data_IF_109485747188
#
_entry.id   IF_109485747188
#
_cell.length_a   1.000
_cell.length_b   1.000
_cell.length_c   1.000
_cell.angle_alpha   90.00
_cell.angle_beta   90.00
_cell.angle_gamma   90.00
#
_symmetry.space_group_name_H-M   'P 1'
#
loop_
_entity.id
_entity.type
_entity.pdbx_description
1 polymer ?
#
# COMPACT_ATOMS: atom_id res chain seq x y z
N UNK A 1 -16.08 16.78 -11.20
CA UNK A 1 -16.74 16.28 -10.33
C UNK A 1 -16.35 17.01 -9.25
N UNK A 2 -17.22 17.48 -8.76
CA UNK A 2 -17.67 18.43 -7.07
C UNK A 2 -17.23 17.23 -6.30
N UNK A 3 -16.44 18.09 -5.27
CA UNK A 3 -16.39 17.48 -3.96
C UNK A 3 -17.19 16.58 -2.69
N UNK A 4 -18.81 17.46 -2.90
CA UNK A 4 -19.59 17.05 -2.45
C UNK A 4 -20.33 15.93 -2.79
N UNK A 5 -19.86 16.06 -4.59
CA UNK A 5 -20.68 14.55 -5.65
C UNK A 5 -19.86 13.47 -4.41
N UNK A 6 -18.71 13.58 -4.58
CA UNK A 6 -17.92 12.10 -3.71
C UNK A 6 -18.42 12.31 -2.78
N UNK A 7 -18.69 12.43 -2.10
CA UNK A 7 -18.20 12.44 -0.12
C UNK A 7 -20.27 11.55 -0.34
N UNK A 8 -21.25 12.14 -1.37
CA UNK A 8 -22.64 11.68 -1.51
C UNK A 8 -22.22 9.87 -1.57
N UNK A 9 -21.52 9.89 -2.75
CA UNK A 9 -21.54 8.60 -4.03
C UNK A 9 -20.68 7.37 -2.89
N UNK A 10 -19.85 8.16 -2.05
CA UNK A 10 -18.85 7.06 -0.67
C UNK A 10 -20.03 6.65 0.31
N UNK A 11 -20.70 7.75 0.97
CA UNK A 11 -21.58 7.42 2.10
C UNK A 11 -22.89 6.18 1.15
N UNK A 12 -22.93 6.65 0.41
CA UNK A 12 -24.21 5.46 0.11
C UNK A 12 -23.81 3.81 -0.84
N UNK A 13 -22.62 4.04 -0.96
CA UNK A 13 -21.54 3.08 -1.57
C UNK A 13 -21.49 1.79 -0.30
N UNK A 14 -20.91 3.17 0.79
CA UNK A 14 -21.04 2.45 1.94
C UNK A 14 -21.95 1.67 3.08
N UNK A 15 -23.17 2.18 2.99
CA UNK A 15 -24.42 1.81 3.20
C UNK A 15 -24.54 0.62 2.77
N UNK A 16 -24.48 0.08 1.26
CA UNK A 16 -24.98 -1.00 0.37
C UNK A 16 -24.09 -1.74 0.54
N UNK A 17 -22.90 -1.35 1.06
CA UNK A 17 -21.83 -2.86 1.23
C UNK A 17 -21.73 -3.63 2.44
N UNK A 18 -22.23 -2.38 3.28
CA UNK A 18 -22.53 -2.66 5.03
C UNK A 18 -24.14 -3.82 5.00
N UNK A 19 -24.69 -3.66 4.35
CA UNK A 19 -26.04 -4.63 3.85
C UNK A 19 -25.75 -5.97 3.84
N UNK A 20 -24.60 -5.95 2.58
CA UNK A 20 -24.05 -7.51 2.08
C UNK A 20 -23.52 -8.47 3.63
N UNK A 21 -24.20 -10.00 3.28
CA UNK A 21 -23.87 -10.72 3.97
C UNK A 21 -22.98 -11.40 3.47
N UNK A 22 -21.30 -11.00 4.11
CA UNK A 22 -19.99 -11.58 3.40
C UNK A 22 -20.00 -13.23 3.70
N UNK A 23 -20.59 -13.49 4.63
CA UNK A 23 -20.71 -14.75 5.05
C UNK A 23 -21.66 -15.91 3.95
N UNK A 24 -21.84 -15.18 3.49
CA UNK A 24 -23.33 -16.15 1.89
C UNK A 24 -22.22 -16.11 0.78
N UNK A 25 -21.14 -15.11 0.90
CA UNK A 25 -20.61 -15.36 -0.21
C UNK A 25 -19.36 -16.13 -0.70
N UNK A 26 -19.66 -16.34 -1.91
CA UNK A 26 -18.54 -17.91 -2.36
C UNK A 26 -17.30 -17.32 -2.17
N UNK A 27 -16.44 -16.69 -1.08
CA UNK A 27 -15.16 -16.39 -0.71
C UNK A 27 -14.57 -16.71 0.39
N UNK A 28 -13.39 -16.55 0.25
CA UNK A 28 -12.39 -17.68 1.09
C UNK A 28 -12.43 -16.72 2.70
N UNK A 29 -12.49 -18.12 2.96
CA UNK A 29 -12.65 -17.33 5.07
C UNK A 29 -11.83 -16.28 5.36
N UNK A 30 -10.62 -16.43 4.79
CA UNK A 30 -9.43 -15.40 4.93
C UNK A 30 -10.21 -13.66 4.61
N UNK A 31 -10.38 -13.55 3.29
CA UNK A 31 -11.26 -12.50 2.85
C UNK A 31 -12.73 -12.18 3.30
N UNK A 32 -13.76 -13.49 4.10
CA UNK A 32 -14.46 -13.00 5.02
C UNK A 32 -14.04 -12.27 6.37
N UNK A 33 -12.70 -12.49 6.89
CA UNK A 33 -12.25 -11.97 7.97
C UNK A 33 -11.73 -10.87 8.01
N UNK A 34 -11.18 -10.25 7.24
CA UNK A 34 -10.60 -9.42 6.44
C UNK A 34 -11.54 -8.37 6.23
N UNK A 35 -12.91 -8.81 5.56
CA UNK A 35 -13.73 -7.83 5.55
C UNK A 35 -14.50 -7.54 6.69
N UNK A 36 -14.54 -8.37 7.34
CA UNK A 36 -15.46 -8.35 8.50
C UNK A 36 -14.53 -7.40 9.36
N UNK A 37 -13.26 -7.49 9.58
CA UNK A 37 -12.47 -6.26 10.29
C UNK A 37 -12.46 -4.71 9.87
N UNK A 38 -13.01 -4.83 8.10
CA UNK A 38 -12.99 -3.82 7.58
C UNK A 38 -14.60 -2.99 7.93
N UNK A 39 -15.42 -3.64 8.24
CA UNK A 39 -16.64 -3.35 7.87
C UNK A 39 -16.98 -2.66 9.41
N UNK A 40 -16.64 -2.46 10.22
CA UNK A 40 -17.13 -1.85 11.72
C UNK A 40 -16.32 0.07 11.13
N UNK A 41 -15.29 -0.01 10.20
CA UNK A 41 -14.96 1.60 10.12
C UNK A 41 -15.29 1.62 8.25
N UNK A 42 -15.98 0.56 7.67
CA UNK A 42 -15.68 0.75 6.18
C UNK A 42 -15.96 2.75 5.74
N UNK A 43 -16.76 3.46 6.20
CA UNK A 43 -16.97 4.93 6.39
C UNK A 43 -16.00 5.34 6.14
N UNK A 44 -14.74 5.57 6.95
CA UNK A 44 -13.65 5.75 7.62
C UNK A 44 -12.40 5.25 6.08
N UNK A 45 -12.57 4.17 5.59
CA UNK A 45 -11.70 3.62 4.71
C UNK A 45 -12.21 4.42 3.09
N UNK A 46 -13.62 4.38 3.12
CA UNK A 46 -14.60 4.98 1.72
C UNK A 46 -14.08 6.69 1.94
N UNK A 47 -13.78 7.41 3.02
CA UNK A 47 -12.99 8.43 2.76
C UNK A 47 -11.66 8.68 2.80
N UNK A 48 -10.89 7.64 2.79
CA UNK A 48 -9.34 7.32 2.45
C UNK A 48 -9.62 7.40 1.17
N UNK A 49 -10.47 6.33 0.59
CA UNK A 49 -10.76 6.01 -0.97
C UNK A 49 -11.41 7.55 -1.43
N UNK A 50 -12.42 8.32 -1.57
CA UNK A 50 -12.34 9.45 -1.44
C UNK A 50 -11.60 10.52 -1.92
N UNK A 51 -10.39 10.35 -0.78
CA UNK A 51 -9.15 11.72 -0.89
C UNK A 51 -8.04 11.26 -1.58
N UNK A 52 -8.19 9.87 -1.98
CA UNK A 52 -7.07 9.05 -2.94
C UNK A 52 -7.49 9.65 -4.42
N UNK A 53 -9.00 9.30 -4.44
CA UNK A 53 -9.71 9.71 -5.77
C UNK A 53 -9.84 11.35 -6.08
N UNK A 54 -10.06 12.17 -4.84
CA UNK A 54 -10.07 13.46 -5.01
C UNK A 54 -8.85 13.76 -5.26
N UNK A 55 -7.88 13.50 -4.36
CA UNK A 55 -6.14 13.94 -5.20
C UNK A 55 -5.87 13.33 -6.17
N UNK A 56 -6.02 12.39 -6.89
CA UNK A 56 -6.27 11.60 -8.25
C UNK A 56 -6.16 12.48 -9.54
N UNK A 57 -7.79 13.09 -9.30
CA UNK A 57 -8.48 13.75 -10.15
C UNK A 57 -8.24 15.28 -10.24
N UNK A 58 -7.40 15.38 -9.26
CA UNK A 58 -6.90 17.08 -9.13
C UNK A 58 -5.29 17.34 -10.51
N UNK A 59 -4.76 15.98 -10.22
CA UNK A 59 -3.07 15.96 -10.45
C UNK A 59 -3.35 15.21 -12.12
N UNK A 60 -4.43 14.70 -13.02
CA UNK A 60 -4.44 14.15 -13.98
C UNK A 60 -4.77 14.97 -14.88
N UNK A 61 -4.59 14.89 -16.47
CA UNK A 61 -4.98 16.12 -16.90
C UNK A 61 -6.12 15.81 -18.06
N UNK A 62 -6.98 14.59 -17.27
CA UNK A 62 -8.64 14.25 -18.49
C UNK A 62 -9.60 14.21 -17.14
N UNK A 63 -10.53 14.16 -18.02
CA UNK A 63 -11.73 14.13 -16.93
C UNK A 63 -11.68 13.16 -15.86
N UNK A 64 -12.77 12.27 -15.39
CA UNK A 64 -12.69 11.36 -14.49
C UNK A 64 -13.53 10.17 -15.92
N UNK A 65 -14.25 10.64 -16.34
CA UNK A 65 -14.91 9.68 -17.66
C UNK A 65 -14.18 8.94 -18.77
N UNK A 66 -12.89 10.27 -18.92
CA UNK A 66 -11.90 9.77 -19.70
C UNK A 66 -10.27 8.93 -19.30
N UNK A 67 -10.73 8.61 -17.60
CA UNK A 67 -9.25 8.38 -16.92
C UNK A 67 -9.24 6.68 -16.82
N UNK A 68 -7.98 6.25 -17.40
CA UNK A 68 -8.28 4.62 -16.74
C UNK A 68 -6.77 4.56 -14.98
N UNK A 69 -7.91 4.15 -14.58
CA UNK A 69 -7.23 4.12 -12.66
C UNK A 69 -7.09 2.94 -12.87
N UNK A 70 -5.73 2.60 -12.18
CA UNK A 70 -5.44 1.47 -12.03
C UNK A 70 -5.19 1.22 -10.03
N UNK A 71 -6.38 0.38 -9.61
CA UNK A 71 -6.38 0.21 -7.81
C UNK A 71 -5.53 -0.99 -8.00
N UNK A 72 -3.90 -0.38 -7.16
CA UNK A 72 -2.53 -1.15 -7.62
C UNK A 72 -2.58 -2.09 -5.80
N UNK A 73 -2.82 -3.66 -5.67
CA UNK A 73 -2.99 -4.01 -4.48
C UNK A 73 -4.49 -3.73 -4.55
N UNK A 74 -5.12 -4.04 -4.67
CA UNK A 74 -6.49 -3.70 -4.41
C UNK A 74 -7.50 -4.10 -3.46
N UNK A 75 -7.09 -5.16 -2.29
CA UNK A 75 -7.24 -6.00 -1.51
C UNK A 75 -8.77 -6.64 -1.65
N UNK A 76 -9.66 -5.85 -1.15
CA UNK A 76 -11.33 -6.24 -1.15
C UNK A 76 -11.96 -5.68 -2.14
N UNK A 77 -11.46 -4.81 -3.02
CA UNK A 77 -11.48 -4.05 -4.14
C UNK A 77 -12.90 -3.12 -3.99
N UNK A 78 -12.54 -2.52 -2.98
CA UNK A 78 -13.67 -1.76 -2.46
C UNK A 78 -12.74 -0.11 -3.25
N UNK A 79 -12.22 0.40 -3.37
CA UNK A 79 -11.67 1.05 -3.92
C UNK A 79 -12.38 1.33 -5.71
N UNK A 80 -11.73 -0.14 -5.98
CA UNK A 80 -12.19 -0.17 -7.40
C UNK A 80 -13.81 0.20 -7.65
N UNK A 81 -14.50 -0.33 -6.98
CA UNK A 81 -16.09 -0.37 -6.81
C UNK A 81 -16.50 1.12 -6.74
N UNK A 82 -15.34 1.89 -5.52
CA UNK A 82 -16.06 3.91 -5.38
C UNK A 82 -15.83 4.17 -6.68
N UNK A 83 -14.17 4.03 -7.22
CA UNK A 83 -13.93 4.61 -8.30
C UNK A 83 -14.78 4.50 -9.64
N UNK A 84 -15.46 3.52 -9.49
CA UNK A 84 -16.73 3.43 -11.03
C UNK A 84 -17.64 3.54 -10.46
N UNK A 85 -18.31 3.64 -9.03
CA UNK A 85 -19.36 4.36 -8.84
C UNK A 85 -19.42 6.43 -8.73
N UNK A 86 -17.88 6.85 -9.11
CA UNK A 86 -17.61 8.13 -9.48
C UNK A 86 -17.73 8.32 -10.86
N UNK A 87 -18.20 7.29 -11.59
CA UNK A 87 -17.83 7.83 -13.06
C UNK A 87 -16.45 7.13 -13.98
N UNK A 88 -15.67 7.16 -13.22
CA UNK A 88 -14.40 6.46 -13.49
C UNK A 88 -14.38 5.58 -14.87
N UNK A 89 -13.75 6.13 -16.17
CA UNK A 89 -13.92 5.72 -17.29
C UNK A 89 -13.52 4.32 -17.59
N UNK A 90 -12.45 3.80 -17.15
CA UNK A 90 -11.90 2.60 -17.01
C UNK A 90 -10.95 2.11 -15.71
N UNK A 91 -11.51 1.19 -14.96
CA UNK A 91 -10.89 0.73 -13.62
C UNK A 91 -10.00 -0.59 -13.67
N UNK A 92 -8.99 -0.37 -13.80
CA UNK A 92 -8.25 -1.71 -14.05
C UNK A 92 -7.57 -2.47 -11.63
N UNK A 93 -8.55 -3.40 -11.59
CA UNK A 93 -7.68 -3.95 -10.19
C UNK A 93 -7.31 -4.68 -10.88
N UNK A 94 -5.83 -4.92 -9.78
CA UNK A 94 -4.42 -5.64 -10.05
C UNK A 94 -4.61 -6.35 -8.09
N UNK A 95 -4.30 -7.45 -8.08
CA UNK A 95 -3.82 -7.85 -6.58
C UNK A 95 -3.11 -9.34 -7.09
N UNK A 96 -1.95 -9.40 -6.27
CA UNK A 96 -1.15 -10.58 -5.45
C UNK A 96 -1.81 -11.88 -4.96
N UNK A 97 -2.83 -11.51 -4.60
CA UNK A 97 -3.50 -12.60 -3.88
C UNK A 97 -4.65 -13.33 -4.61
N UNK A 98 -4.81 -14.17 -4.71
CA UNK A 98 -5.37 -14.84 -5.85
C UNK A 98 -6.76 -14.98 -4.90
N UNK A 99 -6.68 -14.87 -3.96
CA UNK A 99 -8.33 -15.25 -3.24
C UNK A 99 -9.31 -13.79 -2.94
N UNK A 100 -8.24 -12.32 -2.95
CA UNK A 100 -8.59 -10.92 -3.45
C UNK A 100 -9.56 -10.98 -4.33
N UNK A 101 -8.55 -11.73 -5.62
CA UNK A 101 -9.00 -11.41 -6.93
C UNK A 101 -10.43 -12.01 -7.02
N UNK A 102 -10.51 -13.51 -6.50
CA UNK A 102 -11.87 -14.20 -6.57
C UNK A 102 -12.90 -13.23 -5.60
N UNK A 103 -12.38 -12.78 -4.95
CA UNK A 103 -13.28 -11.91 -3.99
C UNK A 103 -14.18 -10.45 -4.85
N UNK A 104 -13.33 -9.64 -5.68
CA UNK A 104 -13.92 -8.96 -6.38
C UNK A 104 -14.46 -9.11 -7.10
N UNK A 105 -14.06 -10.15 -8.15
CA UNK A 105 -15.19 -11.06 -8.81
C UNK A 105 -16.17 -10.92 -8.54
N UNK A 106 -16.78 -11.67 -7.39
CA UNK A 106 -18.25 -11.88 -6.73
C UNK A 106 -18.25 -10.75 -6.59
N UNK A 107 -17.92 -10.02 -6.12
CA UNK A 107 -18.52 -8.38 -5.07
C UNK A 107 -18.75 -7.63 -6.32
N UNK A 108 -18.31 -7.69 -7.58
CA UNK A 108 -18.57 -7.48 -8.96
C UNK A 108 -19.89 -7.84 -9.39
N UNK A 109 -20.46 -8.90 -9.51
CA UNK A 109 -21.70 -9.84 -9.50
C UNK A 109 -22.11 -9.19 -8.77
N UNK A 110 -22.38 -9.43 -7.45
CA UNK A 110 -23.07 -8.99 -6.48
C UNK A 110 -23.51 -7.21 -5.98
N UNK A 111 -22.93 -6.59 -6.59
CA UNK A 111 -22.86 -4.99 -6.54
C UNK A 111 -23.27 -4.77 -7.73
N UNK A 112 -23.09 -5.39 -9.11
CA UNK A 112 -23.65 -5.04 -10.57
C UNK A 112 -22.58 -3.62 -10.89
N UNK A 113 -21.31 -3.32 -9.46
CA UNK A 113 -20.61 -2.40 -9.97
C UNK A 113 -18.98 -2.81 -9.80
N UNK A 114 -18.27 -2.66 -10.50
CA UNK A 114 -16.64 -2.89 -10.28
C UNK A 114 -16.13 -2.90 -11.21
N UNK A 115 -15.07 -3.03 -11.11
CA UNK A 115 -13.50 -2.94 -11.81
C UNK A 115 -13.90 -3.31 -13.63
N UNK A 116 -13.58 -3.05 -14.54
CA UNK A 116 -13.75 -3.22 -16.15
C UNK A 116 -12.99 -4.45 -16.12
N UNK A 117 -11.54 -4.12 -16.06
CA UNK A 117 -10.47 -5.83 -15.71
C UNK A 117 -10.00 -5.66 -14.40
N UNK A 118 -9.73 -7.28 -14.15
CA UNK A 118 -9.22 -7.66 -13.06
C UNK A 118 -7.90 -8.45 -13.32
N UNK A 119 -7.15 -8.46 -12.80
CA UNK A 119 -5.36 -8.83 -13.04
C UNK A 119 -4.95 -9.28 -11.72
N UNK A 120 -4.29 -10.66 -11.95
CA UNK A 120 -3.73 -11.36 -10.54
C UNK A 120 -1.93 -11.18 -11.18
N UNK A 121 -1.59 -10.75 -10.24
CA UNK A 121 -0.23 -10.57 -10.38
C UNK A 121 0.65 -9.40 -9.73
N UNK A 122 1.58 -9.07 -10.34
CA UNK A 122 2.34 -7.63 -10.10
C UNK A 122 2.47 -6.53 -11.07
N UNK A 123 3.81 -5.73 -11.13
CA UNK A 123 3.63 -4.99 -12.00
C UNK A 123 4.30 -5.54 -13.34
N UNK A 124 4.57 -6.57 -13.25
CA UNK A 124 4.88 -7.80 -14.59
C UNK A 124 3.60 -7.57 -15.25
N UNK A 125 2.72 -8.22 -14.58
CA UNK A 125 1.22 -8.27 -15.08
C UNK A 125 0.74 -7.29 -15.89
N UNK A 126 0.27 -6.27 -14.90
CA UNK A 126 0.13 -5.17 -15.68
C UNK A 126 0.37 -4.49 -16.56
N UNK A 127 1.59 -4.91 -16.81
CA UNK A 127 3.00 -3.88 -17.92
C UNK A 127 2.22 -4.70 -18.99
N UNK A 128 2.47 -6.39 -18.82
CA UNK A 128 1.93 -7.49 -19.99
C UNK A 128 0.54 -7.04 -20.73
N UNK A 129 -0.38 -6.83 -19.59
CA UNK A 129 -1.61 -6.42 -20.27
C UNK A 129 -1.41 -4.81 -20.77
N UNK A 130 -1.26 -4.34 -20.31
CA UNK A 130 -0.98 -2.75 -20.75
C UNK A 130 -0.36 -2.77 -22.08
N UNK A 131 0.45 -3.11 -22.50
CA UNK A 131 1.34 -3.32 -23.86
C UNK A 131 0.41 -3.80 -24.62
N UNK A 132 -0.05 -5.19 -24.48
CA UNK A 132 -0.87 -6.21 -25.25
C UNK A 132 -2.18 -5.65 -25.61
N UNK A 133 -2.65 -5.10 -24.87
CA UNK A 133 -4.23 -4.29 -25.10
C UNK A 133 -3.49 -3.00 -25.85
N UNK A 134 -2.38 -2.05 -25.64
CA UNK A 134 -2.23 -0.82 -26.18
C UNK A 134 -3.01 0.56 -24.51
N UNK A 135 -3.39 -0.17 -23.82
CA UNK A 135 -3.66 0.52 -23.02
C UNK A 135 -2.51 1.23 -21.99
N UNK A 136 -2.63 2.73 -21.54
CA UNK A 136 -1.47 3.82 -20.63
C UNK A 136 -2.66 4.38 -20.26
N UNK A 137 -2.49 3.45 -18.57
CA UNK A 137 -3.08 4.35 -17.41
C UNK A 137 -2.79 5.69 -16.78
N UNK A 138 -3.53 6.73 -16.74
CA UNK A 138 -3.82 8.28 -16.25
C UNK A 138 -3.20 7.52 -14.94
N UNK A 139 -3.55 7.09 -13.59
CA UNK A 139 -3.92 7.31 -12.52
C UNK A 139 -3.40 6.07 -11.92
N UNK A 140 -2.53 5.82 -11.20
CA UNK A 140 -2.45 4.73 -10.05
C UNK A 140 -3.14 5.22 -8.81
N UNK A 141 -3.43 4.02 -7.85
CA UNK A 141 -3.54 4.28 -6.61
C UNK A 141 -3.47 2.94 -6.07
N UNK A 142 -2.77 3.01 -5.01
CA UNK A 142 -2.20 2.07 -4.42
C UNK A 142 -2.67 2.39 -2.68
N UNK A 143 -2.98 1.67 -1.77
CA UNK A 143 -3.25 1.80 -0.39
C UNK A 143 -2.67 0.62 0.40
N UNK A 144 -2.12 1.22 1.23
CA UNK A 144 -1.72 -0.03 2.50
C UNK A 144 -0.54 -0.86 1.85
N UNK A 145 0.21 -0.44 1.00
CA UNK A 145 1.06 -1.24 -0.05
C UNK A 145 2.42 -1.14 -0.02
N UNK A 146 2.68 0.33 0.10
CA UNK A 146 4.41 0.64 -0.78
C UNK A 146 5.30 0.48 0.23
N UNK A 147 4.61 -0.04 1.98
CA UNK A 147 5.61 -0.18 2.91
C UNK A 147 5.97 -1.93 3.41
N UNK A 148 5.32 -2.53 1.92
CA UNK A 148 5.59 -3.89 1.74
C UNK A 148 6.33 -4.56 0.79
N UNK A 149 6.58 -3.58 -0.38
CA UNK A 149 6.81 -3.96 -1.36
C UNK A 149 8.36 -3.72 -1.15
N UNK A 150 8.77 -5.37 -1.32
CA UNK A 150 10.66 -5.36 -0.92
C UNK A 150 11.62 -4.30 -2.21
N UNK A 151 11.78 -4.60 -3.37
CA UNK A 151 12.38 -3.64 -4.21
C UNK A 151 11.45 -2.40 -4.85
N UNK A 152 11.56 -1.26 -4.04
CA UNK A 152 10.85 0.14 -4.04
C UNK A 152 11.50 0.27 -5.85
N UNK A 153 13.15 -0.06 -5.99
CA UNK A 153 13.57 0.59 -7.23
C UNK A 153 12.60 0.01 -8.86
N UNK A 154 12.86 -1.48 -8.42
CA UNK A 154 12.24 -2.55 -9.34
C UNK A 154 10.67 -1.45 -9.61
N UNK A 155 9.80 -1.55 -8.47
CA UNK A 155 9.17 -1.39 -8.80
C UNK A 155 8.24 0.25 -9.59
N UNK A 156 8.68 1.03 -8.91
CA UNK A 156 8.88 2.04 -9.38
C UNK A 156 8.83 2.04 -11.39
N UNK A 157 10.69 1.48 -11.36
CA UNK A 157 10.58 2.13 -12.53
C UNK A 157 9.76 0.74 -13.43
N UNK A 158 9.14 -0.67 -12.74
CA UNK A 158 8.47 -0.88 -13.86
C UNK A 158 6.72 -0.23 -13.84
N UNK A 159 6.41 0.62 -13.16
CA UNK A 159 5.13 1.35 -13.09
C UNK A 159 5.44 2.70 -13.86
N UNK A 160 6.34 3.53 -14.03
CA UNK A 160 7.06 4.26 -15.18
C UNK A 160 7.09 3.82 -16.50
N UNK A 161 7.45 2.58 -16.85
CA UNK A 161 7.39 2.02 -17.93
C UNK A 161 6.01 2.07 -18.85
N UNK A 162 5.02 1.75 -17.68
CA UNK A 162 3.61 1.86 -18.09
C UNK A 162 3.46 2.68 -19.14
N UNK A 163 3.31 4.63 -18.72
CA UNK A 163 2.68 5.34 -19.11
C UNK A 163 4.13 5.97 -18.73
N UNK A 164 4.80 7.07 -18.94
CA UNK A 164 5.79 8.14 -19.00
C UNK A 164 5.29 9.28 -17.88
N UNK A 165 4.00 9.12 -18.17
CA UNK A 165 3.16 10.32 -17.31
C UNK A 165 1.87 10.05 -16.21
N UNK A 166 1.99 8.76 -16.18
CA UNK A 166 1.18 8.27 -14.80
C UNK A 166 1.03 9.38 -13.88
N UNK A 167 -0.35 8.99 -13.31
CA UNK A 167 0.32 9.94 -12.07
C UNK A 167 -0.12 8.99 -11.21
N UNK A 168 0.47 8.62 -9.50
CA UNK A 168 0.22 7.80 -8.59
C UNK A 168 0.23 8.52 -7.16
N UNK A 169 -0.85 7.81 -6.29
CA UNK A 169 -1.17 8.30 -5.12
C UNK A 169 -1.00 6.97 -4.13
N UNK A 170 -0.38 6.95 -3.11
CA UNK A 170 0.13 5.65 -1.91
C UNK A 170 -0.50 6.69 -0.68
N UNK A 171 -0.96 5.56 0.02
CA UNK A 171 -1.01 5.57 1.27
C UNK A 171 -0.86 4.69 2.09
N UNK A 172 -0.31 5.18 3.27
CA UNK A 172 0.80 4.49 3.69
C UNK A 172 1.07 4.77 5.43
N UNK A 173 0.55 3.88 6.60
CA UNK A 173 0.60 3.60 7.97
C UNK A 173 1.61 4.03 8.42
N UNK A 174 2.68 3.52 7.52
CA UNK A 174 4.51 3.33 7.97
C UNK A 174 4.81 5.06 7.93
N UNK A 175 4.05 5.99 8.67
CA UNK A 175 5.18 7.01 8.58
C UNK A 175 6.23 7.38 9.53
N UNK A 176 7.18 7.60 8.57
CA UNK A 176 8.69 8.05 9.61
C UNK A 176 8.22 9.37 10.40
N UNK A 177 7.18 10.20 10.77
CA UNK A 177 6.68 11.23 11.40
C UNK A 177 6.52 11.48 12.75
N UNK A 178 5.68 10.07 12.74
CA UNK A 178 4.76 10.06 14.12
C UNK A 178 5.14 9.30 14.84
N UNK A 179 6.17 10.12 16.05
CA UNK A 179 6.50 8.62 16.92
C UNK A 179 5.90 7.97 18.05
N UNK A 180 4.84 8.10 17.89
CA UNK A 180 3.36 6.82 18.23
C UNK A 180 3.65 6.11 17.23
N UNK A 181 3.37 6.03 16.04
CA UNK A 181 3.81 4.54 15.08
C UNK A 181 4.24 4.32 15.10
N UNK A 182 5.58 5.15 15.05
CA UNK A 182 7.05 4.14 14.59
C UNK A 182 7.47 3.31 15.74
N UNK A 183 7.34 4.10 17.28
CA UNK A 183 7.40 2.98 18.13
C UNK A 183 6.75 1.55 18.41
N UNK A 184 5.12 1.94 17.84
CA UNK A 184 4.64 0.66 17.65
C UNK A 184 4.46 -0.14 16.05
N UNK A 185 5.13 0.24 15.40
CA UNK A 185 5.96 -0.38 14.25
C UNK A 185 7.43 -1.27 14.56
N UNK A 186 7.89 -0.12 14.97
CA UNK A 186 9.16 -1.24 15.50
C UNK A 186 9.01 -2.18 16.91
N UNK A 187 8.04 -1.75 17.49
CA UNK A 187 7.63 -3.06 18.37
C UNK A 187 7.15 -4.48 17.58
N UNK A 188 6.92 -4.07 16.68
CA UNK A 188 5.65 -5.40 15.48
C UNK A 188 7.38 -6.13 14.85
N UNK A 189 7.79 -5.33 14.08
CA UNK A 189 9.08 -5.57 13.61
C UNK A 189 9.87 -6.46 14.20
N UNK A 190 10.23 -5.88 15.27
CA UNK A 190 11.23 -6.68 16.14
C UNK A 190 10.46 -8.17 16.82
N UNK A 191 8.95 -8.13 16.62
CA UNK A 191 8.00 -9.17 17.43
C UNK A 191 8.39 -10.53 16.17
N UNK A 192 8.18 -9.87 14.86
CA UNK A 192 8.51 -10.65 13.50
C UNK A 192 9.90 -11.01 13.18
N UNK A 193 10.88 -10.35 13.55
CA UNK A 193 11.93 -10.79 13.82
C UNK A 193 12.56 -11.85 14.45
N UNK A 194 12.44 -11.39 16.02
CA UNK A 194 12.76 -12.45 16.95
C UNK A 194 11.81 -12.99 17.95
N UNK A 195 10.85 -12.39 17.85
CA UNK A 195 9.38 -12.67 18.42
C UNK A 195 8.62 -13.63 18.45
N UNK A 196 7.08 -13.48 18.13
CA UNK A 196 6.09 -14.68 18.32
C UNK A 196 5.38 -14.02 16.85
N UNK A 197 5.37 -13.30 16.70
CA UNK A 197 4.27 -12.57 15.53
C UNK A 197 4.51 -13.16 14.23
N UNK A 198 5.71 -13.84 13.82
CA UNK A 198 5.78 -15.08 12.87
C UNK A 198 6.51 -16.32 13.77
N UNK A 199 5.84 -17.42 13.06
CA UNK A 199 6.33 -18.88 13.48
C UNK A 199 6.53 -19.67 12.53
N UNK A 200 7.71 -19.97 12.06
CA UNK A 200 9.24 -19.41 12.63
C UNK A 200 9.60 -17.81 12.18
N UNK A 201 9.85 -17.26 13.67
CA UNK A 201 10.38 -15.72 13.03
C UNK A 201 11.33 -15.64 12.17
N UNK A 202 11.38 -14.46 11.23
CA UNK A 202 12.28 -14.26 10.24
C UNK A 202 13.53 -14.07 10.54
N UNK A 203 14.50 -13.90 12.01
CA UNK A 203 15.97 -14.51 12.07
C UNK A 203 15.79 -15.53 12.21
N UNK A 204 14.92 -16.87 12.26
CA UNK A 204 15.23 -18.20 12.26
C UNK A 204 14.77 -19.05 10.84
N UNK A 205 14.50 -18.52 10.07
CA UNK A 205 14.52 -18.42 8.57
C UNK A 205 15.63 -17.93 8.18
N UNK A 206 15.91 -17.34 8.31
CA UNK A 206 17.46 -16.87 7.59
C UNK A 206 18.65 -17.65 8.17
N UNK A 207 18.91 -18.03 9.88
CA UNK A 207 19.51 -19.33 10.27
C UNK A 207 19.49 -20.37 9.53
N UNK A 208 18.19 -20.98 9.87
CA UNK A 208 18.13 -22.50 9.16
C UNK A 208 18.45 -21.87 7.37
N UNK A 209 18.17 -21.17 6.82
CA UNK A 209 18.21 -21.09 5.62
C UNK A 209 20.08 -21.11 5.35
N UNK A 210 20.86 -20.39 6.05
CA UNK A 210 22.00 -20.26 6.05
C UNK A 210 22.76 -21.37 6.48
N UNK A 211 22.18 -22.13 7.74
CA UNK A 211 23.09 -23.15 7.92
C UNK A 211 23.03 -24.41 6.87
N UNK A 212 21.83 -24.61 6.41
CA UNK A 212 21.53 -25.17 4.80
C UNK A 212 22.41 -25.12 3.70
N UNK A 213 22.58 -24.01 3.34
CA UNK A 213 23.24 -23.37 2.25
C UNK A 213 24.85 -23.13 2.22
N UNK A 214 25.29 -23.02 3.23
CA UNK A 214 26.34 -22.78 3.76
C UNK A 214 27.01 -23.55 5.02
N UNK A 215 27.41 -24.73 4.72
CA UNK A 215 27.49 -25.48 6.05
C UNK A 215 28.89 -25.80 6.49
N UNK A 216 29.91 -25.17 5.44
CA UNK A 216 31.32 -24.80 5.77
C UNK A 216 31.71 -23.50 6.49
N UNK A 217 30.40 -22.84 6.64
CA UNK A 217 30.71 -21.27 7.56
C UNK A 217 30.97 -21.78 9.11
N UNK A 218 31.53 -21.47 9.88
CA UNK A 218 31.96 -21.33 11.52
C UNK A 218 30.60 -20.48 11.90
N UNK A 219 30.29 -21.42 12.92
CA UNK A 219 28.99 -20.71 13.98
C UNK A 219 28.52 -19.09 14.27
N UNK A 220 30.01 -19.08 14.56
CA UNK A 220 30.13 -17.62 14.58
C UNK A 220 30.04 -16.40 13.47
N UNK A 221 30.21 -17.24 12.39
CA UNK A 221 30.11 -16.22 10.98
C UNK A 221 28.75 -16.74 10.40
N UNK A 222 27.86 -17.62 10.57
CA UNK A 222 26.05 -17.84 10.50
C UNK A 222 25.86 -16.96 11.06
N UNK A 223 25.75 -16.80 12.30
CA UNK A 223 25.24 -15.92 13.52
C UNK A 223 25.38 -14.45 12.99
N UNK A 224 26.53 -14.07 12.56
CA UNK A 224 27.31 -12.94 12.02
C UNK A 224 26.12 -12.77 10.84
N UNK A 225 26.18 -13.28 9.78
CA UNK A 225 25.25 -13.19 8.05
C UNK A 225 23.68 -13.05 8.47
N UNK A 226 23.54 -14.00 9.61
CA UNK A 226 21.84 -14.26 10.27
C UNK A 226 21.61 -12.43 10.75
N UNK A 227 22.35 -12.26 11.32
CA UNK A 227 22.18 -10.95 12.07
C UNK A 227 22.32 -9.62 10.85
N UNK A 228 23.59 -9.72 10.34
CA UNK A 228 23.82 -8.75 9.34
C UNK A 228 22.61 -8.68 7.73
N UNK A 229 22.08 -9.80 7.65
CA UNK A 229 21.32 -9.97 6.91
C UNK A 229 19.88 -9.65 6.63
N UNK A 230 19.54 -9.13 7.88
CA UNK A 230 18.03 -8.56 8.06
C UNK A 230 18.02 -7.65 7.22
N UNK A 231 16.22 -8.23 6.71
CA UNK A 231 15.94 -7.26 5.78
C UNK A 231 16.50 -7.34 4.17
N UNK A 232 16.88 -8.55 4.04
CA UNK A 232 17.15 -9.67 2.95
C UNK A 232 16.12 -10.48 2.65
N UNK A 233 15.99 -11.28 1.37
CA UNK A 233 15.26 -12.38 0.81
C UNK A 233 16.40 -12.96 0.64
N UNK A 234 16.28 -14.17 0.49
CA UNK A 234 17.37 -15.36 0.43
C UNK A 234 17.75 -15.04 -0.57
N UNK A 235 17.31 -14.91 -2.44
CA UNK A 235 18.48 -14.48 -3.22
C UNK A 235 19.38 -13.57 -2.87
N UNK A 236 19.14 -12.33 -2.12
CA UNK A 236 19.92 -11.55 -1.59
C UNK A 236 21.00 -11.64 -0.67
N UNK A 237 20.49 -12.81 -0.11
CA UNK A 237 21.46 -12.94 1.35
C UNK A 237 22.48 -14.18 0.56
N UNK A 238 21.86 -14.79 -0.20
CA UNK A 238 23.52 -15.56 -0.94
C UNK A 238 24.22 -14.74 -2.11
N UNK A 239 23.48 -13.30 -2.09
CA UNK A 239 24.67 -12.15 -3.19
C UNK A 239 25.39 -11.47 -1.90
N UNK A 240 25.25 -11.60 -0.94
CA UNK A 240 25.41 -10.83 0.47
C UNK A 240 26.76 -11.55 1.20
N UNK A 241 26.83 -12.48 1.06
CA UNK A 241 27.58 -13.75 1.36
C UNK A 241 28.57 -13.73 0.36
N UNK A 242 28.03 -14.61 -1.08
CA UNK A 242 29.12 -14.62 -2.16
C UNK A 242 29.98 -13.36 -2.35
N UNK A 243 29.48 -12.06 -2.34
CA UNK A 243 30.51 -10.90 -2.47
C UNK A 243 30.98 -10.54 -1.61
N UNK A 244 30.77 -11.13 0.20
CA UNK A 244 31.35 -10.85 1.51
C UNK A 244 30.89 -9.04 1.17
N UNK A 245 29.72 -8.36 1.20
CA UNK A 245 29.05 -7.09 0.82
C UNK A 245 28.31 -7.09 1.91
N UNK A 246 28.13 -6.71 3.46
CA UNK A 246 27.11 -6.31 4.12
C UNK A 246 26.27 -5.72 3.53
N UNK A 247 24.58 -5.46 3.77
CA UNK A 247 23.49 -4.17 3.08
C UNK A 247 23.66 -3.36 4.49
N UNK A 248 23.34 -1.95 4.12
CA UNK A 248 23.18 -1.35 4.82
C UNK A 248 21.85 -0.92 5.09
N UNK A 249 21.16 -1.14 6.60
CA UNK A 249 19.80 -0.84 6.96
C UNK A 249 19.99 0.38 7.46
N UNK A 250 18.97 1.08 6.57
CA UNK A 250 18.90 2.56 7.61
C UNK A 250 17.88 2.61 8.92
N UNK A 251 17.01 1.93 8.78
CA UNK A 251 16.19 1.74 9.95
C UNK A 251 16.41 0.19 10.52
N UNK A 252 17.45 0.46 12.13
CA UNK A 252 17.78 -0.70 12.07
C UNK A 252 16.41 -1.76 12.62
N UNK A 253 15.13 -1.28 12.94
CA UNK A 253 13.80 -2.64 13.29
C UNK A 253 13.17 -2.60 11.85
N UNK A 254 13.78 -2.21 10.99
CA UNK A 254 12.87 -2.81 9.38
C UNK A 254 13.12 -4.33 9.44
N UNK A 255 12.62 -5.25 9.03
CA UNK A 255 12.28 -6.45 8.73
C UNK A 255 11.68 -7.10 8.04
N UNK A 256 11.65 -8.24 6.89
CA UNK A 256 10.90 -8.67 5.86
C UNK A 256 11.12 -10.26 6.36
N UNK A 257 9.84 -11.09 5.62
CA UNK A 257 10.04 -12.09 5.39
C UNK A 257 11.09 -12.52 4.28
N UNK A 258 12.04 -12.98 4.62
CA UNK A 258 12.98 -13.63 3.94
C UNK A 258 12.55 -14.33 2.70
N UNK A 259 11.56 -15.23 2.54
CA UNK A 259 11.17 -16.26 1.79
C UNK A 259 9.85 -15.06 0.60
N UNK A 260 9.64 -14.18 0.85
CA UNK A 260 8.59 -13.60 0.04
C UNK A 260 8.88 -11.98 -0.33
N UNK A 261 10.07 -11.49 0.70
CA UNK A 261 10.22 -10.12 0.88
C UNK A 261 9.30 -9.46 0.90
N UNK A 262 8.07 -9.62 1.79
CA UNK A 262 7.30 -8.49 2.13
C UNK A 262 7.75 -8.25 4.01
N UNK A 263 8.22 -6.86 3.22
CA UNK A 263 8.28 -6.05 4.71
C UNK A 263 6.93 -5.65 5.81
N UNK A 264 7.58 -6.05 6.69
CA UNK A 264 6.76 -5.68 7.93
C UNK A 264 6.57 -4.47 8.03
N UNK A 265 5.94 -3.88 7.34
CA UNK A 265 5.43 -2.63 7.65
C UNK A 265 6.47 -1.10 7.83
N UNK A 266 7.56 -1.26 6.51
CA UNK A 266 9.11 -0.68 6.47
C UNK A 266 8.80 0.76 6.48
N UNK A 267 9.06 1.27 7.26
CA UNK A 267 9.83 2.93 7.73
C UNK A 267 10.21 3.17 6.76
N UNK A 268 10.16 4.18 5.91
CA UNK A 268 11.25 4.85 5.09
C UNK A 268 11.38 6.20 5.05
N UNK A 269 12.33 6.60 5.40
CA UNK A 269 12.53 8.53 5.02
C UNK A 269 11.70 8.62 3.58
N UNK A 270 11.52 10.11 3.68
CA UNK A 270 10.82 10.63 2.71
C UNK A 270 11.59 11.04 1.48
N UNK A 271 12.69 11.69 1.82
CA UNK A 271 14.09 12.37 1.55
C UNK A 271 15.00 10.24 0.20
N UNK A 272 14.31 9.09 0.44
CA UNK A 272 14.38 7.92 -0.05
C UNK A 272 12.94 8.02 -1.27
N UNK A 273 12.30 8.16 -0.93
CA UNK A 273 10.69 7.98 -2.01
C UNK A 273 11.10 9.43 -2.89
N UNK A 274 11.61 10.39 -3.41
CA UNK A 274 11.88 11.63 -2.97
C UNK A 274 13.17 10.87 -4.48
N UNK A 275 14.24 10.61 -3.82
CA UNK A 275 15.37 9.57 -4.77
C UNK A 275 14.98 8.52 -5.45
N UNK A 276 14.28 7.71 -5.18
CA UNK A 276 13.68 6.83 -6.20
C UNK A 276 12.98 7.21 -6.93
N UNK A 277 12.31 8.36 -7.40
CA UNK A 277 10.96 8.89 -8.73
C UNK A 277 12.14 10.07 -9.15
N UNK A 278 12.78 10.49 -8.76
CA UNK A 278 13.73 11.58 -9.50
C UNK A 278 14.03 11.53 -10.52
N UNK A 279 14.83 10.13 -10.84
CA UNK A 279 15.56 9.90 -11.72
C UNK A 279 14.26 9.90 -13.11
N UNK A 280 13.24 9.53 -13.19
CA UNK A 280 12.43 9.93 -13.70
C UNK A 280 11.50 11.22 -14.31
N UNK A 281 11.47 11.95 -13.52
CA UNK A 281 11.09 13.57 -13.60
C UNK A 281 10.05 13.54 -12.75
N UNK A 282 9.32 13.03 -11.82
CA UNK A 282 8.70 12.95 -10.63
C UNK A 282 8.95 14.01 -9.94
N UNK A 283 8.24 14.78 -9.00
CA UNK A 283 7.86 14.78 -7.68
C UNK A 283 7.14 14.09 -6.70
N UNK A 284 7.15 14.31 -5.74
CA UNK A 284 6.86 14.23 -4.28
C UNK A 284 6.27 14.81 -3.75
N UNK A 285 4.99 15.22 -3.90
CA UNK A 285 3.79 15.83 -2.55
C UNK A 285 3.47 14.75 -1.83
N UNK A 286 4.09 15.21 -0.07
CA UNK A 286 3.47 14.61 0.91
C UNK A 286 2.11 15.68 1.66
N UNK A 287 1.48 14.66 1.49
CA UNK A 287 0.01 15.26 2.77
C UNK A 287 -0.19 14.72 3.80
N UNK A 288 -1.50 14.95 5.06
CA UNK A 288 -1.39 14.64 6.14
C UNK A 288 -2.69 13.47 6.16
N UNK A 289 -2.34 12.34 6.78
CA UNK A 289 -4.03 11.33 6.92
C UNK A 289 -4.83 12.10 7.86
N UNK A 290 -5.65 11.44 8.41
CA UNK A 290 -6.78 11.83 8.84
C UNK A 290 -7.39 10.38 9.75
N UNK A 291 -7.88 11.02 11.42
CA UNK A 291 -7.89 9.70 12.36
C UNK A 291 -10.03 9.25 11.64
N UNK A 292 -10.41 8.22 12.16
CA UNK A 292 -11.44 8.20 11.89
C UNK A 292 -12.65 8.97 13.05
N UNK A 293 -13.37 9.37 12.35
CA UNK A 293 -14.43 10.37 13.15
C UNK A 293 -15.54 10.47 13.42
N UNK A 294 -16.06 8.63 12.68
CA UNK A 294 -17.10 8.32 12.99
C UNK A 294 -17.31 6.99 13.89
N UNK A 295 -16.76 7.60 15.10
CA UNK A 295 -16.85 6.12 16.05
C UNK A 295 -18.18 6.24 16.80
N UNK A 296 -18.03 5.19 17.40
CA UNK A 296 -19.47 4.78 17.95
C UNK A 296 -19.87 5.75 19.00
N UNK A 297 -18.18 6.00 20.02
CA UNK A 297 -18.25 6.85 20.89
C UNK A 297 -18.45 8.22 20.77
N UNK A 298 -19.08 9.36 21.16
CA UNK A 298 -19.69 10.39 20.98
C UNK A 298 -18.10 11.31 21.19
N UNK A 299 -17.90 10.96 22.64
CA UNK A 299 -16.36 11.27 22.92
C UNK A 299 -15.56 11.17 22.35
N UNK A 300 -15.18 9.89 22.15
CA UNK A 300 -14.57 9.56 21.01
C UNK A 300 -13.66 10.68 19.54
N UNK A 301 -15.50 10.02 18.87
CA UNK A 301 -15.72 11.54 17.61
C UNK A 301 -15.48 12.49 17.82
N UNK A 302 -15.33 13.15 19.08
CA UNK A 302 -15.50 14.54 19.23
C UNK A 302 -13.49 15.28 19.27
N UNK A 303 -13.17 13.83 20.10
CA UNK A 303 -11.69 13.93 20.19
C UNK A 303 -11.21 13.75 18.73
N UNK A 304 -11.63 12.71 18.32
CA UNK A 304 -10.77 12.41 16.34
C UNK A 304 -10.78 14.08 15.81
N UNK A 305 -11.94 14.62 16.18
CA UNK A 305 -12.46 15.85 15.34
C UNK A 305 -11.61 16.70 15.69
N UNK A 306 -11.59 17.18 16.79
CA UNK A 306 -10.59 18.09 17.49
C UNK A 306 -8.91 17.60 16.98
N UNK A 307 -8.25 16.53 17.04
CA UNK A 307 -7.14 16.46 16.51
C UNK A 307 -7.79 16.17 14.83
N UNK A 308 -8.74 16.11 14.41
CA UNK A 308 -7.96 16.15 12.53
C UNK A 308 -8.06 17.88 12.24
N UNK A 309 -8.45 18.64 12.73
CA UNK A 309 -9.05 19.92 13.22
C UNK A 309 -7.54 20.01 13.11
N UNK A 310 -6.62 20.28 14.35
CA UNK A 310 -5.11 20.43 14.33
C UNK A 310 -4.18 19.60 13.34
N UNK A 311 -4.35 18.45 13.30
CA UNK A 311 -3.49 18.04 12.12
C UNK A 311 -4.25 18.65 10.69
N UNK A 312 -4.89 19.54 10.62
CA UNK A 312 -5.08 19.96 9.34
C UNK A 312 -4.83 21.71 9.46
N UNK A 313 -4.47 22.15 10.74
CA UNK A 313 -4.24 23.72 10.69
C UNK A 313 -2.76 24.00 11.34
N UNK A 314 -2.00 23.12 11.62
CA UNK A 314 -0.89 23.13 11.79
C UNK A 314 0.20 23.15 11.50
N UNK A 315 0.33 23.31 10.17
CA UNK A 315 1.34 23.32 9.10
C UNK A 315 1.84 22.11 9.24
N UNK A 316 3.42 22.01 9.31
CA UNK A 316 4.25 20.90 9.08
C UNK A 316 4.40 19.75 10.70
N UNK A 317 3.94 20.61 11.82
CA UNK A 317 3.59 19.69 13.01
C UNK A 317 2.74 18.99 12.81
N UNK A 318 1.49 19.04 12.23
CA UNK A 318 0.55 18.52 11.79
C UNK A 318 1.08 16.74 11.69
N UNK A 319 1.87 16.40 11.06
CA UNK A 319 2.45 15.32 10.50
C UNK A 319 3.53 14.52 11.59
N UNK A 320 3.71 14.97 12.49
CA UNK A 320 3.95 14.03 13.89
C UNK A 320 2.58 13.53 14.61
N UNK A 321 1.43 14.10 14.32
CA UNK A 321 0.27 13.88 14.74
C UNK A 321 -1.00 12.35 13.58
N UNK A 322 -0.46 12.96 12.69
CA UNK A 322 -1.12 12.46 11.40
C UNK A 322 -1.03 11.12 11.78
N UNK A 323 -1.98 10.12 11.45
CA UNK A 323 -1.97 8.78 11.55
C UNK A 323 -1.24 8.14 10.41
N UNK A 324 -1.53 8.43 9.24
CA UNK A 324 -0.73 8.08 8.00
C UNK A 324 -0.33 9.17 7.03
N UNK A 325 -0.18 9.14 5.96
CA UNK A 325 0.50 9.96 5.12
C UNK A 325 -0.05 9.82 3.23
N UNK A 326 -0.33 10.91 2.62
CA UNK A 326 -0.52 10.33 1.27
C UNK A 326 0.81 10.68 0.79
N UNK A 327 1.07 9.98 -0.18
CA UNK A 327 2.42 10.44 -1.23
C UNK A 327 1.76 10.31 -2.55
N UNK A 328 1.62 11.56 -2.86
CA UNK A 328 1.34 11.83 -4.48
C UNK A 328 3.18 12.35 -5.45
N UNK A 329 2.99 11.01 -6.75
CA UNK A 329 4.20 10.84 -7.37
C UNK A 329 3.27 11.61 -8.96
N UNK A 330 3.77 13.15 -8.53
CA UNK A 330 3.21 14.07 -9.83
C UNK A 330 4.36 13.88 -10.75
N UNK A 331 3.76 13.72 -11.99
CA UNK A 331 5.09 13.99 -13.60
C UNK A 331 5.46 15.41 -13.52
N UNK A 332 6.52 15.96 -13.33
CA UNK A 332 6.86 17.40 -13.87
C UNK A 332 6.99 18.01 -15.04
N UNK A 333 6.24 18.41 -16.08
CA UNK A 333 6.48 19.17 -17.46
C UNK A 333 7.72 19.54 -17.12
N UNK A 334 8.38 19.25 -18.69
CA UNK A 334 9.61 19.59 -18.87
C UNK A 334 9.60 21.34 -18.82
N UNK A 335 10.71 21.56 -18.37
CA UNK A 335 11.23 23.83 -17.92
C UNK A 335 11.00 23.53 -19.48
N UNK A 336 10.31 24.40 -20.12
CA UNK A 336 10.18 25.06 -21.92
C UNK A 336 11.16 25.82 -21.74
#
# INVERSE_FOLDING_TARGET
MKKHDLSHIARSLSARLQEIDYDQLPISDYNKQYISNLKPAMDYYMKIYSACLSKGFNIINCSPENAILVDYGGGSGFLSILAKSTGVGKVIYLDLNPKSVETIQVLKKETGIGPDIILHGNSDTLAGWCNKNNVQPDLLIATDLIEHVYDLEVFFRDLFGLNRKIQMIFTTASTPFNPYVKRRLHKLMDSSETGTVEIPNYYTLRKTYIEKNYPHLATDEIEKWTLQTRGLIYPDIDKAIKTNKLPILKDKHNTCDPASGNWTERILPINDYHSLISPYNYSLKVDKGFYNSDRRSVVSSIICKSINLLIRLSGKVGFLIAPFIFLSCIKQRPES
#
